data_IF_578808102926
#
_entry.id   IF_578808102926
#
_cell.length_a   1.000
_cell.length_b   1.000
_cell.length_c   1.000
_cell.angle_alpha   90.00
_cell.angle_beta   90.00
_cell.angle_gamma   90.00
#
_symmetry.space_group_name_H-M   'P 1'
#
loop_
_entity.id
_entity.type
_entity.pdbx_description
1 polymer ?
#
# COMPACT_ATOMS: atom_id res chain seq x y z
N UNK A 1 24.81 34.10 -0.63
CA UNK A 1 25.06 32.34 -0.91
C UNK A 1 24.36 31.43 -0.14
N UNK A 2 23.99 31.10 0.96
CA UNK A 2 22.73 30.64 1.82
C UNK A 2 21.59 30.12 1.54
N UNK A 3 21.43 31.66 1.37
CA UNK A 3 19.49 31.62 0.67
C UNK A 3 19.14 30.80 -0.67
N UNK A 4 19.90 31.06 -1.20
CA UNK A 4 20.15 30.35 -3.10
C UNK A 4 20.06 28.51 -2.64
N UNK A 5 21.21 28.12 -2.05
CA UNK A 5 21.12 26.62 -1.91
C UNK A 5 19.88 26.13 -0.72
N UNK A 6 19.30 27.18 -0.07
CA UNK A 6 18.10 26.61 0.95
C UNK A 6 16.80 26.41 -0.07
N UNK A 7 16.61 27.70 -1.12
CA UNK A 7 15.48 27.35 -2.01
C UNK A 7 15.99 26.20 -3.18
N UNK A 8 16.87 26.33 -3.75
CA UNK A 8 17.50 25.06 -4.50
C UNK A 8 17.07 23.75 -3.51
N UNK A 9 17.47 23.27 -2.22
CA UNK A 9 17.05 22.08 -1.42
C UNK A 9 15.53 22.19 -1.30
N UNK A 10 14.43 23.22 -1.74
CA UNK A 10 13.11 23.04 -0.93
C UNK A 10 12.47 22.64 -2.63
N UNK A 11 12.95 23.33 -3.70
CA UNK A 11 12.65 22.98 -5.04
C UNK A 11 13.05 21.31 -5.27
N UNK A 12 14.39 21.01 -4.90
CA UNK A 12 14.36 19.83 -5.24
C UNK A 12 13.37 18.92 -4.42
N UNK A 13 13.10 19.15 -3.32
CA UNK A 13 12.61 18.02 -2.24
C UNK A 13 10.82 18.69 -2.50
N UNK A 14 10.10 19.40 -3.11
CA UNK A 14 9.13 19.75 -3.63
C UNK A 14 9.47 18.61 -5.36
N UNK A 15 9.73 18.58 -5.64
CA UNK A 15 9.86 18.00 -7.11
C UNK A 15 9.66 17.09 -7.00
N UNK A 16 10.97 16.36 -6.04
CA UNK A 16 10.31 14.67 -5.12
C UNK A 16 9.15 14.36 -4.85
N UNK A 17 8.53 15.30 -4.05
CA UNK A 17 7.33 15.13 -3.51
C UNK A 17 6.23 14.70 -4.35
N UNK A 18 5.87 16.06 -5.81
CA UNK A 18 4.84 15.92 -6.56
C UNK A 18 5.25 14.92 -7.65
N UNK A 19 6.08 14.33 -7.21
CA UNK A 19 6.92 12.82 -8.64
C UNK A 19 6.49 11.54 -8.03
N UNK A 20 6.19 11.98 -6.59
CA UNK A 20 6.18 10.64 -5.75
C UNK A 20 4.52 10.57 -6.01
N UNK A 21 3.49 11.67 -5.77
CA UNK A 21 2.12 11.70 -5.88
C UNK A 21 2.02 11.32 -7.03
N UNK A 22 2.39 11.69 -7.75
CA UNK A 22 2.40 11.30 -9.36
C UNK A 22 2.29 10.00 -9.65
N UNK A 23 3.13 9.14 -9.09
CA UNK A 23 3.65 7.98 -9.41
C UNK A 23 2.25 7.17 -8.22
N UNK A 24 1.99 7.31 -7.25
CA UNK A 24 0.59 6.85 -6.24
C UNK A 24 -0.14 6.74 -7.62
N UNK A 25 -0.75 8.19 -7.96
CA UNK A 25 -1.86 8.16 -8.68
C UNK A 25 -2.20 7.73 -9.86
N UNK A 26 -0.93 7.25 -10.27
CA UNK A 26 -0.65 6.48 -11.94
C UNK A 26 -0.85 4.94 -11.10
N UNK A 27 -0.49 4.49 -9.97
CA UNK A 27 -0.66 3.23 -9.81
C UNK A 27 -2.11 2.91 -9.55
N UNK A 28 -2.74 3.76 -8.56
CA UNK A 28 -4.37 3.34 -8.49
C UNK A 28 -5.22 3.61 -10.02
N UNK A 29 -4.87 4.17 -10.40
CA UNK A 29 -5.64 4.12 -11.71
C UNK A 29 -5.22 3.06 -12.89
N UNK A 30 -4.00 2.55 -12.73
CA UNK A 30 -3.50 1.27 -13.11
C UNK A 30 -4.05 -0.25 -12.23
N UNK A 31 -4.14 -0.08 -11.24
CA UNK A 31 -4.70 -1.23 -10.14
C UNK A 31 -5.56 -2.03 -11.14
N UNK A 32 -6.81 -2.10 -11.78
CA UNK A 32 -7.43 -2.83 -12.20
C UNK A 32 -6.39 -3.73 -13.00
N UNK A 33 -5.77 -3.63 -13.58
CA UNK A 33 -4.46 -3.88 -15.04
C UNK A 33 -3.51 -4.44 -13.90
N UNK A 34 -3.09 -4.00 -13.11
CA UNK A 34 -2.00 -4.67 -12.16
C UNK A 34 -2.10 -6.01 -11.07
N UNK A 35 -3.44 -5.80 -10.84
CA UNK A 35 -4.35 -7.00 -10.50
C UNK A 35 -5.04 -7.80 -10.75
N UNK A 36 -5.17 -7.36 -12.24
CA UNK A 36 -6.35 -8.19 -13.28
C UNK A 36 -7.19 -8.48 -12.74
N UNK A 37 -7.93 -7.25 -12.80
CA UNK A 37 -9.64 -7.10 -11.87
C UNK A 37 -9.34 -7.19 -10.74
N UNK A 38 -10.70 -7.06 -9.74
CA UNK A 38 -10.87 -6.73 -8.41
C UNK A 38 -11.72 -5.32 -8.09
N UNK A 39 -11.74 -4.74 -7.52
CA UNK A 39 -12.21 -3.16 -7.42
C UNK A 39 -12.01 -2.98 -5.82
N UNK A 40 -11.62 -1.93 -6.19
CA UNK A 40 -10.85 -0.44 -4.88
C UNK A 40 -10.36 0.26 -4.82
N UNK A 41 -9.68 1.37 -3.96
CA UNK A 41 -9.40 2.89 -4.58
C UNK A 41 -8.68 3.43 -3.34
N UNK A 42 -8.20 4.15 -3.42
CA UNK A 42 -8.28 5.37 -2.38
C UNK A 42 -8.97 5.11 -1.48
N UNK A 43 -8.48 4.63 0.44
CA UNK A 43 -9.10 5.20 1.68
C UNK A 43 -9.83 6.36 1.89
N UNK A 44 -10.03 7.36 0.52
CA UNK A 44 -10.62 8.81 0.98
C UNK A 44 -11.71 8.90 0.00
N UNK A 45 -11.65 7.39 -0.75
CA UNK A 45 -12.67 7.03 -2.02
C UNK A 45 -14.40 6.60 -0.79
N UNK A 46 -15.15 7.07 -0.73
CA UNK A 46 -16.50 7.04 -0.23
C UNK A 46 -16.84 5.27 -0.51
N UNK A 47 -16.84 4.58 -0.77
CA UNK A 47 -16.64 3.38 -1.19
C UNK A 47 -16.09 2.57 -0.46
N UNK A 48 -14.27 2.53 -0.34
CA UNK A 48 -13.62 2.26 0.25
C UNK A 48 -13.54 2.79 2.08
N UNK A 49 -13.67 4.20 2.15
CA UNK A 49 -13.78 4.20 3.20
C UNK A 49 -15.21 4.14 4.19
N UNK A 50 -16.39 3.89 3.47
CA UNK A 50 -16.91 3.22 4.50
C UNK A 50 -16.36 1.89 4.46
N UNK A 51 -16.18 1.31 3.65
CA UNK A 51 -16.62 -0.65 4.12
C UNK A 51 -15.08 -0.56 5.39
N UNK A 52 -13.97 0.58 5.30
CA UNK A 52 -12.88 0.54 6.42
C UNK A 52 -13.30 1.24 7.18
N UNK A 53 -14.34 2.19 7.34
CA UNK A 53 -15.13 2.50 8.71
C UNK A 53 -15.68 1.10 9.30
N UNK A 54 -16.30 0.37 8.47
CA UNK A 54 -16.92 -0.91 8.79
C UNK A 54 -16.46 -1.69 9.65
N UNK A 55 -14.98 -1.70 9.35
CA UNK A 55 -14.14 -3.00 9.65
C UNK A 55 -13.67 -2.35 10.65
N UNK A 56 -12.97 -1.19 10.70
CA UNK A 56 -12.45 -0.51 12.53
C UNK A 56 -13.37 -0.59 13.11
N UNK A 57 -14.61 -0.09 13.26
CA UNK A 57 -15.85 -0.77 13.98
C UNK A 57 -16.00 -2.09 14.48
N UNK A 58 -15.58 -3.01 13.56
CA UNK A 58 -15.60 -4.40 15.09
C UNK A 58 -13.85 -4.34 15.85
N UNK A 59 -13.04 -3.24 15.76
CA UNK A 59 -12.06 -3.30 16.91
C UNK A 59 -12.71 -2.78 17.90
N UNK A 60 -12.12 -3.02 19.62
CA UNK A 60 -12.62 -2.97 20.55
C UNK A 60 -12.00 -1.52 20.78
N UNK A 61 -12.09 -0.83 22.07
CA UNK A 61 -12.14 0.32 22.12
C UNK A 61 -10.26 0.57 22.30
N UNK A 62 -9.65 -0.13 22.79
CA UNK A 62 -8.13 0.53 23.13
C UNK A 62 -7.48 0.21 21.65
N UNK A 63 -8.13 -1.13 20.76
CA UNK A 63 -7.33 -1.58 19.30
C UNK A 63 -7.72 -0.26 18.46
N UNK A 64 -8.75 0.97 19.03
CA UNK A 64 -8.97 1.19 18.11
C UNK A 64 -8.31 2.66 18.04
N UNK A 65 -7.13 3.15 18.80
CA UNK A 65 -6.05 3.85 19.34
C UNK A 65 -5.32 3.28 18.16
N UNK A 66 -5.02 3.84 17.19
CA UNK A 66 -4.19 2.86 15.71
C UNK A 66 -3.28 4.03 15.79
N UNK A 67 -2.11 3.15 15.66
CA UNK A 67 -0.84 4.00 15.13
C UNK A 67 -1.06 3.97 13.76
N UNK A 68 0.01 5.22 13.03
CA UNK A 68 0.09 5.95 12.05
C UNK A 68 0.41 4.61 11.00
N UNK A 69 1.17 3.78 11.55
CA UNK A 69 1.66 2.45 10.51
C UNK A 69 0.49 1.15 10.95
N UNK A 70 -0.30 1.39 11.66
CA UNK A 70 -1.92 0.21 11.82
C UNK A 70 -2.80 0.96 10.90
N UNK A 71 -3.13 1.90 10.82
CA UNK A 71 -4.19 2.66 10.53
C UNK A 71 -4.32 2.07 8.91
N UNK A 72 -5.80 1.33 8.80
CA UNK A 72 -5.68 1.35 7.41
C UNK A 72 -6.29 2.67 6.57
N UNK A 73 -6.44 3.71 7.11
CA UNK A 73 -6.78 4.66 6.28
C UNK A 73 -5.76 5.61 5.97
N UNK A 74 -4.65 5.35 6.02
CA UNK A 74 -3.58 5.53 5.85
C UNK A 74 -2.73 4.97 4.46
N UNK A 75 -3.48 3.69 4.25
CA UNK A 75 -2.66 3.00 3.37
C UNK A 75 -2.92 3.71 1.32
N UNK A 76 -2.01 3.68 0.86
CA UNK A 76 -2.20 4.08 -0.56
C UNK A 76 -3.38 3.62 -1.50
N UNK A 77 -3.74 2.29 -1.66
CA UNK A 77 -4.70 1.65 -1.92
C UNK A 77 -5.01 0.58 -1.14
N UNK A 78 -6.27 0.57 -0.90
CA UNK A 78 -6.66 -0.68 -0.53
C UNK A 78 -7.87 -1.18 -1.97
N UNK A 79 -7.53 -2.88 -2.28
CA UNK A 79 -7.79 -3.54 -3.48
C UNK A 79 -8.95 -4.57 -2.82
N UNK A 80 -9.54 -5.37 -3.39
CA UNK A 80 -10.69 -6.52 -3.25
C UNK A 80 -10.50 -7.56 -3.95
N UNK A 81 -10.20 -8.54 -4.57
CA UNK A 81 -10.08 -9.73 -5.14
C UNK A 81 -10.44 -11.14 -4.78
N UNK A 82 -11.36 -12.00 -5.29
CA UNK A 82 -11.17 -13.08 -5.05
C UNK A 82 -11.87 -13.19 -3.30
N UNK A 83 -12.46 -12.67 -2.43
CA UNK A 83 -13.35 -12.31 -1.39
C UNK A 83 -11.67 -12.00 -0.19
N UNK A 84 -10.16 -11.61 -0.88
CA UNK A 84 -9.68 -11.15 -0.14
C UNK A 84 -9.11 -9.37 -0.35
N UNK A 85 -9.13 -8.82 0.53
CA UNK A 85 -8.13 -7.54 0.55
C UNK A 85 -7.01 -7.17 0.71
N UNK A 86 -6.29 -6.60 -0.41
CA UNK A 86 -5.00 -6.43 -0.50
C UNK A 86 -4.74 -4.61 0.07
N UNK A 87 -3.66 -4.58 1.15
CA UNK A 87 -3.34 -3.56 1.20
C UNK A 87 -2.00 -2.99 1.14
N UNK A 88 -2.22 -1.74 0.03
CA UNK A 88 -0.90 -1.20 -0.89
C UNK A 88 -0.37 -0.43 -0.55
N UNK A 89 0.88 -0.16 0.06
CA UNK A 89 1.96 0.80 0.03
C UNK A 89 2.47 1.08 -1.62
N UNK A 90 2.57 2.44 -2.33
CA UNK A 90 3.26 2.36 -3.11
C UNK A 90 4.27 3.95 -2.73
N UNK A 91 5.13 3.46 -3.64
CA UNK A 91 6.53 4.33 -3.80
C UNK A 91 7.46 4.35 -4.26
N UNK A 92 8.22 5.36 -5.10
CA UNK A 92 9.20 5.55 -5.66
C UNK A 92 10.45 4.56 -5.52
N UNK A 93 10.42 4.26 -4.44
CA UNK A 93 11.62 3.60 -4.05
C UNK A 93 10.72 2.87 -2.56
N UNK A 94 10.88 1.66 -2.65
CA UNK A 94 10.07 0.73 -1.59
C UNK A 94 11.27 0.79 -0.58
N UNK A 95 11.12 0.99 0.23
CA UNK A 95 12.03 1.18 2.01
C UNK A 95 11.32 0.05 3.26
N UNK A 96 11.98 -0.37 3.96
CA UNK A 96 11.55 -0.82 4.66
C UNK A 96 10.58 -0.25 5.59
N UNK A 97 10.04 0.99 5.73
CA UNK A 97 9.40 1.17 6.37
C UNK A 97 7.63 0.95 5.32
N UNK A 98 7.90 1.24 4.05
CA UNK A 98 6.92 1.14 2.92
C UNK A 98 6.53 -0.42 3.58
N UNK A 99 7.09 -1.39 3.80
CA UNK A 99 6.67 -2.94 3.76
C UNK A 99 5.85 -3.09 5.41
N UNK A 100 6.72 -2.46 6.33
CA UNK A 100 6.02 -2.40 7.80
C UNK A 100 4.90 -2.05 7.84
N UNK A 101 4.29 -0.87 7.24
CA UNK A 101 3.11 -0.01 7.33
C UNK A 101 2.27 -0.97 6.23
N UNK A 102 2.56 -2.01 5.21
CA UNK A 102 1.53 -2.28 4.43
C UNK A 102 1.71 -3.87 5.28
N UNK A 103 2.56 -4.29 6.14
CA UNK A 103 2.26 -5.69 7.15
C UNK A 103 1.07 -4.99 8.35
N UNK A 104 1.47 -4.49 9.34
CA UNK A 104 1.02 -3.59 10.22
C UNK A 104 -0.46 -3.26 10.07
N UNK A 105 -0.91 -2.48 9.09
CA UNK A 105 -1.94 -2.55 8.18
C UNK A 105 -3.12 -3.68 7.81
N UNK A 106 -2.56 -4.60 7.42
CA UNK A 106 -3.09 -5.84 6.67
C UNK A 106 -3.32 -6.87 8.21
N UNK A 107 -2.09 -7.21 9.21
CA UNK A 107 -2.43 -7.22 10.26
C UNK A 107 -3.65 -7.20 11.06
N UNK A 108 -3.40 -5.91 11.29
CA UNK A 108 -4.85 -4.74 12.18
C UNK A 108 -6.60 -5.53 11.73
N UNK A 109 -6.60 -6.07 9.86
CA UNK A 109 -7.56 -6.28 9.35
C UNK A 109 -7.64 -7.60 9.77
N UNK A 110 -6.64 -8.47 9.58
CA UNK A 110 -6.75 -9.64 10.03
C UNK A 110 -7.08 -10.13 11.34
N UNK A 111 -6.58 -8.99 12.59
CA UNK A 111 -7.55 -9.43 13.30
C UNK A 111 -8.72 -9.41 13.75
N UNK A 112 -9.76 -8.49 13.16
CA UNK A 112 -11.60 -8.71 12.84
C UNK A 112 -11.29 -9.39 11.62
N UNK A 113 -11.21 -10.61 11.44
CA UNK A 113 -11.47 -11.52 10.55
C UNK A 113 -11.43 -11.15 8.63
N UNK A 114 -10.71 -9.92 8.56
CA UNK A 114 -10.59 -9.66 7.01
C UNK A 114 -8.91 -10.73 6.66
N UNK A 115 -9.71 -11.32 5.28
CA UNK A 115 -8.33 -11.97 5.15
C UNK A 115 -7.35 -10.96 4.02
N UNK A 116 -6.78 -10.02 4.40
CA UNK A 116 -5.93 -9.17 4.16
C UNK A 116 -4.73 -9.53 3.67
N UNK A 117 -3.83 -8.86 3.00
CA UNK A 117 -2.65 -9.41 2.45
C UNK A 117 -2.04 -7.93 2.21
N UNK A 118 -0.37 -7.74 2.89
CA UNK A 118 0.00 -6.84 2.76
C UNK A 118 1.24 -6.63 1.10
N UNK A 119 1.20 -5.69 0.65
CA UNK A 119 1.56 -5.70 -0.60
C UNK A 119 2.25 -4.09 -0.88
N UNK A 120 3.50 -4.37 -1.28
CA UNK A 120 4.31 -2.94 -1.59
C UNK A 120 4.51 -2.44 -3.21
N UNK A 121 4.40 -1.89 -3.89
CA UNK A 121 4.62 -1.52 -5.00
C UNK A 121 5.61 -0.26 -5.18
N UNK A 122 6.42 -0.31 -5.86
CA UNK A 122 7.59 0.67 -6.14
C UNK A 122 8.30 0.42 -7.76
N UNK A 123 9.40 1.37 -8.16
CA UNK A 123 9.72 1.54 -9.25
C UNK A 123 10.63 0.71 -8.88
N UNK A 124 11.45 1.00 -7.80
CA UNK A 124 12.95 0.27 -7.23
C UNK A 124 12.87 0.30 -5.90
N UNK A 125 13.58 -0.95 -5.51
CA UNK A 125 14.19 -0.40 -3.89
C UNK A 125 15.04 0.23 -3.73
N UNK A 126 14.90 0.91 -2.30
CA UNK A 126 15.27 1.61 -1.58
C UNK A 126 16.71 1.09 -1.53
N UNK A 127 16.85 -0.08 -1.23
CA UNK A 127 18.41 -1.02 -0.87
C UNK A 127 17.67 -2.40 -0.87
N UNK A 128 19.22 -3.01 -1.08
CA UNK A 128 18.62 -4.77 -1.38
C UNK A 128 18.02 -5.47 0.08
N UNK A 129 18.30 -4.98 1.30
CA UNK A 129 17.92 -5.27 2.26
C UNK A 129 16.48 -5.07 2.86
N UNK A 130 15.59 -4.04 1.62
CA UNK A 130 14.28 -3.39 1.90
C UNK A 130 13.52 -5.45 1.02
N UNK A 131 14.13 -5.26 0.18
CA UNK A 131 13.37 -6.50 -0.54
C UNK A 131 13.63 -7.95 0.36
N UNK A 132 14.88 -8.29 1.31
CA UNK A 132 14.58 -9.18 1.81
C UNK A 132 13.63 -9.06 3.08
N UNK A 133 13.65 -7.73 3.35
CA UNK A 133 12.48 -7.73 4.63
C UNK A 133 11.13 -8.10 3.77
N UNK A 134 10.44 -7.86 2.84
CA UNK A 134 9.52 -7.77 2.49
C UNK A 134 9.52 -9.19 1.87
N UNK A 135 10.45 -10.09 1.83
CA UNK A 135 10.61 -11.64 1.76
C UNK A 135 10.49 -12.28 2.94
N UNK A 136 11.31 -11.76 4.18
CA UNK A 136 11.17 -12.22 5.63
C UNK A 136 9.84 -11.31 6.49
N UNK A 137 9.38 -10.75 6.09
CA UNK A 137 7.83 -10.43 6.60
C UNK A 137 6.68 -10.53 5.47
N UNK A 138 6.80 -11.53 4.82
CA UNK A 138 5.39 -11.84 4.03
C UNK A 138 4.60 -11.03 3.44
N UNK A 139 5.83 -10.01 2.84
CA UNK A 139 4.80 -9.20 2.14
C UNK A 139 4.67 -9.19 0.39
N UNK A 140 3.57 -9.48 -0.32
CA UNK A 140 4.16 -9.48 -1.84
C UNK A 140 4.29 -8.07 -2.31
N UNK A 141 4.96 -8.16 -3.49
CA UNK A 141 5.73 -6.92 -4.12
C UNK A 141 5.82 -7.09 -5.68
N UNK A 142 5.67 -6.10 -6.40
CA UNK A 142 5.88 -5.34 -7.74
C UNK A 142 6.72 -3.91 -7.77
N UNK A 143 8.26 -4.58 -7.63
CA UNK A 143 9.06 -3.53 -7.31
C UNK A 143 10.17 -3.40 -8.25
N UNK A 144 10.71 -2.88 -9.14
CA UNK A 144 12.33 -2.87 -10.03
C UNK A 144 11.81 -4.24 -11.54
N UNK A 145 10.42 -3.75 -11.95
CA UNK A 145 10.09 -4.35 -13.25
C UNK A 145 10.26 -5.94 -12.71
N UNK A 146 10.39 -6.14 -11.21
CA UNK A 146 9.76 -7.81 -10.46
C UNK A 146 8.55 -8.10 -9.75
N UNK A 147 8.15 -9.40 -10.10
CA UNK A 147 6.95 -9.58 -9.05
C UNK A 147 7.25 -10.85 -8.29
N UNK A 148 6.55 -10.78 -6.85
CA UNK A 148 6.78 -11.76 -6.02
C UNK A 148 5.99 -12.77 -7.00
N UNK A 149 6.20 -14.14 -5.91
CA UNK A 149 5.63 -15.11 -6.35
C UNK A 149 4.07 -15.21 -5.80
N UNK A 150 3.92 -14.59 -4.79
CA UNK A 150 2.55 -14.20 -3.96
C UNK A 150 2.01 -12.84 -4.83
N UNK A 151 2.72 -11.95 -5.48
CA UNK A 151 1.66 -11.21 -6.34
C UNK A 151 1.42 -11.53 -7.24
N UNK A 152 1.81 -12.90 -8.18
CA UNK A 152 1.88 -13.23 -9.20
C UNK A 152 0.70 -14.30 -8.56
N UNK A 153 0.32 -14.87 -7.37
CA UNK A 153 -0.59 -15.27 -7.41
C UNK A 153 -1.98 -14.33 -7.28
N UNK A 154 -1.92 -13.60 -6.92
CA UNK A 154 -2.91 -12.86 -6.69
C UNK A 154 -3.42 -11.89 -8.18
N UNK A 155 -2.77 -12.01 -9.08
CA UNK A 155 -2.91 -11.75 -10.09
C UNK A 155 -3.71 -12.79 -11.35
N UNK A 156 -3.60 -14.31 -10.41
CA UNK A 156 -4.56 -15.34 -10.38
C UNK A 156 -5.91 -15.47 -10.14
N UNK A 157 -6.15 -14.68 -9.01
CA UNK A 157 -7.17 -15.24 -8.58
C UNK A 157 -8.22 -14.43 -9.18
N UNK A 158 -9.93 -15.18 -9.04
CA UNK A 158 -10.53 -14.98 -9.74
C UNK A 158 -11.49 -13.92 -9.16
N UNK A 159 -12.01 -13.05 -10.29
CA UNK A 159 -13.16 -11.76 -9.50
C UNK A 159 -14.06 -12.26 -9.21
N UNK A 160 -14.31 -12.11 -7.53
CA UNK A 160 -15.04 -12.73 -6.79
C UNK A 160 -16.59 -11.81 -7.24
N UNK A 161 -17.22 -12.05 -7.92
CA UNK A 161 -18.46 -12.24 -8.55
C UNK A 161 -19.58 -13.18 -7.59
N UNK A 162 -19.98 -12.21 -6.10
CA UNK A 162 -21.46 -12.89 -5.69
C UNK A 162 -22.18 -12.14 -5.02
#
# INVERSE_FOLDING_TARGET
>A
MQRLARLEQWRDGEAGRREGERYEREIRRQAMSLFYGGFGGAPEEPQVMERVREWIAKLTTPERLLTREHDPMLADLLWWKGGRVFVVEVSLKVDRTDILRAKGRAELLRRIGVDATPVVIGEEWATPEARDTAITQGVAWFAGGEMSPEFVEIRKLADGIA
#
